data_IF_416349844209
#
_entry.id   IF_416349844209
#
_cell.length_a   1.000
_cell.length_b   1.000
_cell.length_c   1.000
_cell.angle_alpha   90.00
_cell.angle_beta   90.00
_cell.angle_gamma   90.00
#
_symmetry.space_group_name_H-M   'P 1'
#
loop_
_entity.id
_entity.type
_entity.pdbx_description
1 polymer ?
#
# COMPACT_ATOMS: atom_id res chain seq x y z
N UNK A 1 -10.24 -9.97 9.17
CA UNK A 1 -8.61 -9.16 8.87
C UNK A 1 -8.06 -10.36 7.45
N UNK A 2 -7.08 -9.41 7.07
CA UNK A 2 -6.92 -10.37 6.20
C UNK A 2 -5.98 -11.76 6.19
N UNK A 3 -5.47 -11.16 7.70
CA UNK A 3 -4.55 -11.95 7.89
C UNK A 3 -5.76 -13.36 8.48
N UNK A 4 -6.77 -13.38 8.40
CA UNK A 4 -7.53 -14.48 9.48
C UNK A 4 -8.66 -14.72 7.81
N UNK A 5 -8.86 -13.89 6.85
CA UNK A 5 -9.75 -14.42 5.81
C UNK A 5 -9.10 -15.54 4.34
N UNK A 6 -9.90 -15.76 4.18
CA UNK A 6 -9.45 -16.58 2.62
C UNK A 6 -8.77 -15.50 1.89
N UNK A 7 -8.28 -16.29 0.88
CA UNK A 7 -7.77 -15.17 0.05
C UNK A 7 -8.16 -14.72 -1.27
N UNK A 8 -8.67 -13.63 -1.40
CA UNK A 8 -9.08 -13.05 -2.63
C UNK A 8 -8.47 -13.27 -3.85
N UNK A 9 -8.98 -13.44 -5.13
CA UNK A 9 -8.33 -13.08 -6.49
C UNK A 9 -8.34 -12.22 -6.82
N UNK A 10 -7.31 -10.64 -5.91
CA UNK A 10 -7.47 -9.09 -6.17
C UNK A 10 -5.85 -8.96 -6.23
N UNK A 11 -5.53 -8.14 -7.62
CA UNK A 11 -4.31 -7.62 -7.65
C UNK A 11 -4.36 -6.28 -6.62
N UNK A 12 -3.56 -6.08 -5.86
CA UNK A 12 -3.49 -4.67 -4.70
C UNK A 12 -2.13 -3.87 -5.08
N UNK A 13 -2.42 -2.44 -5.35
CA UNK A 13 -1.62 -1.61 -4.76
C UNK A 13 -1.53 -0.87 -3.27
N UNK A 14 -0.49 -0.34 -2.73
CA UNK A 14 -0.65 0.40 -1.33
C UNK A 14 1.06 1.09 -1.36
N UNK A 15 0.28 2.41 -0.70
CA UNK A 15 1.51 3.36 -0.99
C UNK A 15 1.68 3.61 0.79
N UNK A 16 2.74 3.99 1.80
CA UNK A 16 2.42 5.04 2.45
C UNK A 16 3.71 5.84 2.44
N UNK A 17 3.82 7.06 2.91
CA UNK A 17 4.99 8.20 3.03
C UNK A 17 5.65 7.84 4.40
N UNK A 18 7.09 8.28 4.28
CA UNK A 18 8.14 8.14 5.95
C UNK A 18 7.55 9.06 6.62
N UNK A 19 6.76 10.31 5.90
CA UNK A 19 6.04 11.12 7.19
C UNK A 19 4.72 11.23 7.17
N UNK A 20 3.77 9.97 6.78
CA UNK A 20 2.47 10.16 6.54
C UNK A 20 2.04 10.64 8.02
N UNK A 21 0.55 10.02 7.75
CA UNK A 21 -0.23 10.68 9.27
C UNK A 21 0.32 9.47 10.46
N UNK A 22 0.19 10.05 11.88
CA UNK A 22 0.84 9.87 12.63
C UNK A 22 2.08 8.70 12.51
N UNK A 23 3.47 8.83 11.86
CA UNK A 23 4.52 8.70 11.55
C UNK A 23 5.26 8.60 12.81
N UNK A 24 5.47 9.32 13.97
CA UNK A 24 5.79 9.49 15.17
C UNK A 24 4.95 9.12 16.49
N UNK A 25 3.88 9.15 16.31
CA UNK A 25 3.02 8.34 17.00
C UNK A 25 3.31 6.83 17.75
N UNK A 26 3.45 6.68 18.60
CA UNK A 26 3.44 5.30 19.47
C UNK A 26 1.98 4.44 18.80
N UNK A 27 2.86 2.81 18.57
CA UNK A 27 1.88 1.79 18.65
C UNK A 27 0.43 2.16 19.35
N UNK A 28 -0.15 2.59 20.42
CA UNK A 28 -1.10 2.58 21.50
C UNK A 28 -2.03 3.59 20.42
N UNK A 29 -1.55 4.71 19.74
CA UNK A 29 -2.77 5.61 19.27
C UNK A 29 -3.27 5.09 18.20
N UNK A 30 -3.06 3.84 17.84
CA UNK A 30 -3.81 3.05 16.72
C UNK A 30 -4.13 3.87 15.39
N UNK A 31 -3.19 4.95 15.12
CA UNK A 31 -3.01 6.46 14.33
C UNK A 31 -1.79 6.19 13.54
N UNK A 32 -0.91 4.92 13.71
CA UNK A 32 0.44 5.69 12.85
C UNK A 32 0.30 4.96 11.64
N UNK A 33 0.26 5.67 10.85
CA UNK A 33 0.10 5.12 9.59
C UNK A 33 0.95 4.41 8.59
N UNK A 34 2.29 4.68 8.75
CA UNK A 34 3.51 4.16 8.54
C UNK A 34 3.37 2.89 9.04
N UNK A 35 3.57 2.58 10.26
CA UNK A 35 3.30 1.08 10.63
C UNK A 35 1.92 0.05 10.12
N UNK A 36 1.17 0.47 10.25
CA UNK A 36 -0.49 0.29 9.78
C UNK A 36 -0.15 -0.67 8.22
N UNK A 37 0.42 0.62 7.63
CA UNK A 37 0.41 0.05 6.16
C UNK A 37 1.70 -0.77 5.76
N UNK A 38 3.05 -0.77 6.34
CA UNK A 38 4.19 -1.79 6.35
C UNK A 38 3.16 -3.12 7.42
N UNK A 39 2.83 -3.19 8.17
CA UNK A 39 1.90 -4.61 8.71
C UNK A 39 0.87 -5.14 7.75
N UNK A 40 0.14 -4.49 7.12
CA UNK A 40 -0.48 -5.04 5.70
C UNK A 40 -0.09 -5.45 4.90
N UNK A 41 1.08 -4.98 4.33
CA UNK A 41 2.21 -4.88 2.95
C UNK A 41 2.88 -6.42 3.58
N UNK A 42 2.79 -6.77 4.77
CA UNK A 42 4.06 -7.75 5.40
C UNK A 42 2.73 -9.10 5.52
N UNK A 43 1.34 -8.67 5.88
CA UNK A 43 0.38 -9.80 5.60
C UNK A 43 0.04 -10.11 4.50
N UNK A 44 0.15 -9.05 3.22
CA UNK A 44 -0.13 -9.37 2.31
C UNK A 44 0.59 -9.69 1.35
N UNK A 45 2.15 -10.35 1.83
CA UNK A 45 3.44 -10.82 1.42
C UNK A 45 3.10 -12.16 1.88
N UNK A 46 2.95 -12.62 3.30
CA UNK A 46 2.79 -13.82 3.70
C UNK A 46 1.41 -14.97 3.03
N UNK A 47 0.26 -14.17 2.61
CA UNK A 47 -0.53 -14.93 2.27
C UNK A 47 -0.64 -15.04 0.66
N UNK A 48 0.57 -14.29 0.06
CA UNK A 48 0.59 -14.73 -1.25
C UNK A 48 -0.60 -13.68 -2.31
N UNK A 49 -0.85 -12.76 -2.14
CA UNK A 49 -0.88 -11.79 -2.76
C UNK A 49 -0.43 -11.11 -4.02
N UNK A 50 -0.74 -10.45 -5.02
CA UNK A 50 -0.46 -10.14 -6.14
C UNK A 50 -0.47 -8.43 -5.51
N UNK A 51 0.57 -8.01 -5.05
CA UNK A 51 0.94 -6.93 -4.12
C UNK A 51 1.96 -6.32 -4.77
N UNK A 52 1.68 -4.75 -4.85
CA UNK A 52 3.01 -3.99 -4.63
C UNK A 52 2.65 -2.96 -3.39
N UNK A 53 3.79 -2.91 -2.73
CA UNK A 53 3.78 -1.74 -1.63
C UNK A 53 4.80 -0.98 -2.59
N UNK A 54 4.69 0.42 -2.00
CA UNK A 54 5.71 1.44 -2.18
C UNK A 54 6.13 2.22 -1.02
N UNK A 55 6.81 2.52 -0.19
CA UNK A 55 7.27 3.37 0.77
C UNK A 55 8.02 4.48 -0.08
N UNK A 56 7.46 5.72 0.27
CA UNK A 56 8.23 7.18 -0.18
C UNK A 56 9.40 7.18 0.80
N UNK A 57 10.30 7.66 0.37
CA UNK A 57 11.22 8.70 1.66
C UNK A 57 11.39 10.56 1.56
N UNK A 58 11.18 10.68 2.48
CA UNK A 58 11.06 12.26 2.35
C UNK A 58 9.99 12.77 1.66
N UNK A 59 8.66 12.34 2.30
CA UNK A 59 7.20 12.65 1.24
C UNK A 59 6.69 12.69 2.60
N UNK A 60 5.18 13.51 2.52
CA UNK A 60 3.95 13.30 3.46
C UNK A 60 2.87 12.95 3.06
N UNK A 61 1.61 12.91 3.38
CA UNK A 61 0.77 12.15 3.08
C UNK A 61 0.31 13.96 2.36
N UNK A 62 -0.61 13.44 0.77
CA UNK A 62 -0.99 13.52 -0.62
C UNK A 62 0.11 14.27 -1.11
N UNK A 63 1.47 13.91 -0.64
CA UNK A 63 2.74 14.38 -1.56
C UNK A 63 2.54 14.39 -3.19
N UNK A 64 2.41 15.49 -4.03
CA UNK A 64 2.12 15.27 -5.37
C UNK A 64 3.10 14.42 -5.62
N UNK A 65 4.28 14.91 -5.69
CA UNK A 65 5.30 14.23 -6.46
C UNK A 65 5.79 12.64 -6.35
N UNK A 66 4.97 12.24 -5.50
CA UNK A 66 4.88 10.44 -5.13
C UNK A 66 3.52 10.14 -5.94
N UNK A 67 2.42 10.66 -6.34
CA UNK A 67 1.48 10.73 -7.15
C UNK A 67 1.94 10.80 -8.41
N UNK A 68 2.79 11.56 -8.86
CA UNK A 68 3.19 11.95 -10.72
C UNK A 68 3.92 10.92 -10.93
N UNK A 69 5.10 10.50 -10.16
CA UNK A 69 5.61 9.35 -10.20
C UNK A 69 5.00 7.67 -10.13
N UNK A 70 4.46 7.64 -9.35
CA UNK A 70 3.34 6.10 -9.47
C UNK A 70 2.36 5.84 -10.43
N UNK A 71 1.35 6.80 -10.08
CA UNK A 71 0.13 6.32 -10.51
C UNK A 71 0.13 5.99 -11.98
N UNK A 72 1.07 6.75 -13.13
CA UNK A 72 0.43 5.68 -14.25
C UNK A 72 0.94 4.20 -14.71
N UNK A 73 2.28 4.06 -13.88
CA UNK A 73 2.59 2.87 -13.71
C UNK A 73 1.62 1.88 -12.83
N UNK A 74 1.08 2.36 -12.14
CA UNK A 74 0.28 1.47 -11.04
C UNK A 74 -0.86 1.19 -11.67
N UNK A 75 -1.17 2.05 -12.76
CA UNK A 75 -2.89 1.91 -13.44
C UNK A 75 -2.56 0.42 -14.59
N UNK A 76 -1.00 0.61 -15.47
CA UNK A 76 -0.99 -0.14 -16.16
C UNK A 76 -0.59 -1.41 -15.51
N UNK A 77 -0.04 -1.21 -14.25
CA UNK A 77 0.31 -3.13 -13.75
C UNK A 77 -1.10 -3.38 -13.17
N UNK A 78 -1.77 -2.76 -12.77
CA UNK A 78 -3.21 -3.21 -12.53
C UNK A 78 -3.88 -3.40 -13.11
N UNK A 79 -4.68 -2.79 -14.58
CA UNK A 79 -4.91 -3.28 -15.78
C UNK A 79 -4.29 -4.62 -16.62
N UNK A 80 -2.87 -4.85 -16.07
CA UNK A 80 -1.82 -5.56 -16.64
C UNK A 80 -2.93 -7.34 -17.41
N UNK A 81 -3.34 -7.45 -18.53
CA UNK A 81 -4.14 -9.08 -18.77
C UNK A 81 -5.32 -8.79 -18.29
N UNK A 82 -6.34 -7.59 -18.17
CA UNK A 82 -7.33 -7.43 -18.25
C UNK A 82 -8.05 -7.57 -19.40
N UNK A 83 -9.04 -8.31 -20.17
CA UNK A 83 -9.53 -8.74 -20.67
C UNK A 83 -10.99 -7.79 -20.74
N UNK A 84 -11.75 -7.13 -21.39
CA UNK A 84 -13.18 -6.90 -21.59
C UNK A 84 -14.30 -7.70 -21.69
N UNK A 85 -15.18 -8.55 -21.42
CA UNK A 85 -16.03 -9.38 -21.62
C UNK A 85 -16.73 -9.24 -23.37
#
# INVERSE_FOLDING_TARGET
MIKNSVRKPLRIFTHVSENDNGAKSSEFSHHNWVMANKRTAATLKTKGYNYRFIFSRSSGHCDRRVYEQTLADTLIRIWQGYQPD
#
